data_IF_157031183209
#
_entry.id   IF_157031183209
#
_cell.length_a   1.000
_cell.length_b   1.000
_cell.length_c   1.000
_cell.angle_alpha   90.00
_cell.angle_beta   90.00
_cell.angle_gamma   90.00
#
_symmetry.space_group_name_H-M   'P 1'
#
loop_
_entity.id
_entity.type
_entity.pdbx_description
1 polymer ?
#
# COMPACT_ATOMS: atom_id res chain seq x y z
N UNK A 1 -6.22 11.49 -16.02
CA UNK A 1 -6.51 9.99 -15.92
C UNK A 1 -5.90 9.64 -17.59
N UNK A 2 -5.48 8.77 -18.01
CA UNK A 2 -4.99 8.09 -19.79
C UNK A 2 -5.53 6.62 -19.08
N UNK A 3 -6.67 6.22 -20.24
CA UNK A 3 -6.90 4.96 -20.52
C UNK A 3 -5.96 4.17 -21.81
N UNK A 4 -5.50 2.98 -21.72
CA UNK A 4 -4.80 2.42 -22.61
C UNK A 4 -5.84 1.50 -23.51
N UNK A 5 -5.34 1.15 -24.85
CA UNK A 5 -5.95 0.14 -25.30
C UNK A 5 -6.03 -1.36 -24.63
N UNK A 6 -4.53 -1.51 -24.21
CA UNK A 6 -4.27 -2.46 -23.37
C UNK A 6 -4.63 -2.81 -21.99
N UNK A 7 -5.77 -2.20 -21.63
CA UNK A 7 -6.38 -2.01 -20.31
C UNK A 7 -5.30 -1.56 -19.29
N UNK A 8 -4.15 -0.92 -20.04
CA UNK A 8 -3.43 -0.43 -18.51
C UNK A 8 -4.54 1.08 -18.27
N UNK A 9 -3.94 1.42 -17.46
CA UNK A 9 -4.71 3.10 -16.28
C UNK A 9 -3.63 3.56 -15.58
N UNK A 10 -3.34 4.92 -15.85
CA UNK A 10 -2.79 5.84 -15.24
C UNK A 10 -3.12 7.02 -14.84
N UNK A 11 -3.01 7.43 -13.62
CA UNK A 11 -3.12 8.31 -12.95
C UNK A 11 -1.96 9.11 -12.83
N UNK A 12 -1.99 10.73 -12.22
CA UNK A 12 -0.87 11.50 -11.46
C UNK A 12 -1.73 12.23 -10.76
N UNK A 13 -1.38 12.53 -9.44
CA UNK A 13 -2.03 13.74 -8.73
C UNK A 13 -1.34 14.92 -9.36
N UNK A 14 -2.21 15.48 -9.05
CA UNK A 14 -2.17 17.29 -9.54
C UNK A 14 -0.88 17.82 -9.43
N UNK A 15 -0.78 17.80 -8.32
CA UNK A 15 0.82 18.33 -7.92
C UNK A 15 2.37 17.28 -8.00
N UNK A 16 1.75 16.48 -8.73
CA UNK A 16 2.90 15.31 -9.79
C UNK A 16 3.90 14.64 -8.30
N UNK A 17 3.25 14.19 -7.46
CA UNK A 17 4.07 13.83 -6.73
C UNK A 17 3.84 12.45 -5.82
N UNK A 18 2.47 11.67 -6.94
CA UNK A 18 1.94 10.42 -6.73
C UNK A 18 1.48 9.75 -8.44
N UNK A 19 2.15 8.86 -9.06
CA UNK A 19 2.05 8.32 -9.78
C UNK A 19 1.15 6.98 -9.95
N UNK A 20 0.15 6.50 -10.18
CA UNK A 20 -0.10 5.36 -10.02
C UNK A 20 -0.77 4.94 -11.13
N UNK A 21 0.08 3.48 -11.77
CA UNK A 21 -0.37 2.94 -12.95
C UNK A 21 -0.93 1.31 -12.61
N UNK A 22 -2.30 0.66 -13.24
CA UNK A 22 -2.87 -0.49 -13.33
C UNK A 22 -2.45 -1.12 -15.00
N UNK A 23 -1.63 -2.03 -14.22
CA UNK A 23 -1.16 -2.98 -15.47
C UNK A 23 -2.28 -4.05 -15.68
N UNK A 24 -3.28 -4.03 -16.98
CA UNK A 24 -4.35 -4.65 -16.61
C UNK A 24 -4.32 -6.03 -17.21
N UNK A 25 -3.45 -6.72 -17.42
CA UNK A 25 -2.48 -7.92 -18.31
C UNK A 25 -2.15 -8.39 -17.26
N UNK A 26 -1.12 -7.71 -16.19
CA UNK A 26 -0.48 -8.42 -15.00
C UNK A 26 -1.02 -8.37 -14.02
N UNK A 27 -2.62 -8.01 -13.54
CA UNK A 27 -3.42 -7.21 -12.70
C UNK A 27 -2.56 -7.17 -11.29
N UNK A 28 -1.84 -5.91 -11.95
CA UNK A 28 -0.96 -5.36 -10.77
C UNK A 28 -0.93 -3.63 -10.94
N UNK A 29 -0.99 -3.26 -9.60
CA UNK A 29 -1.31 -1.88 -9.53
C UNK A 29 0.21 -1.21 -8.60
N UNK A 30 1.06 -0.01 -9.65
CA UNK A 30 2.09 -0.25 -9.22
C UNK A 30 1.50 1.70 -9.10
N UNK A 31 2.35 1.80 -7.31
CA UNK A 31 2.50 3.48 -6.86
C UNK A 31 3.66 3.57 -6.73
N UNK A 32 3.98 5.13 -7.81
CA UNK A 32 5.32 5.62 -7.95
C UNK A 32 5.51 6.63 -7.37
N UNK A 33 6.04 7.27 -6.34
CA UNK A 33 6.75 8.58 -5.30
C UNK A 33 7.67 9.58 -6.09
N UNK A 34 7.48 10.20 -6.12
CA UNK A 34 8.23 12.00 -6.87
C UNK A 34 9.77 11.27 -6.04
N UNK A 35 10.26 10.75 -4.97
CA UNK A 35 11.21 10.61 -4.36
C UNK A 35 11.68 9.55 -5.06
N UNK A 36 11.20 8.53 -5.62
CA UNK A 36 11.43 7.04 -6.44
C UNK A 36 11.26 5.98 -5.66
N UNK A 37 10.47 6.10 -4.37
CA UNK A 37 9.82 5.03 -3.76
C UNK A 37 8.33 4.75 -4.05
N UNK A 38 8.36 3.40 -4.30
CA UNK A 38 7.42 2.49 -5.30
C UNK A 38 6.80 1.51 -3.83
N UNK A 39 5.36 1.73 -4.57
CA UNK A 39 4.91 0.14 -3.91
C UNK A 39 3.65 -0.41 -5.25
N UNK A 40 3.87 -1.83 -5.10
CA UNK A 40 2.99 -2.91 -5.99
C UNK A 40 2.45 -3.52 -5.07
N UNK A 41 1.37 -4.08 -5.79
CA UNK A 41 0.00 -4.85 -5.18
C UNK A 41 -0.13 -5.21 -6.44
N UNK A 42 -0.86 -7.08 -6.21
CA UNK A 42 -0.75 -7.69 -7.49
C UNK A 42 -2.08 -8.02 -6.92
N UNK A 43 -2.90 -8.55 -7.98
CA UNK A 43 -4.57 -8.93 -7.46
C UNK A 43 -4.56 -10.43 -6.67
N UNK A 44 -3.02 -11.02 -6.77
CA UNK A 44 -3.24 -12.08 -5.91
C UNK A 44 -2.86 -12.06 -4.36
N UNK A 45 -2.38 -10.66 -4.08
CA UNK A 45 -2.62 -10.23 -2.74
C UNK A 45 -1.25 -10.12 -2.30
N UNK A 46 0.13 -10.32 -3.54
CA UNK A 46 1.44 -9.78 -3.06
C UNK A 46 1.94 -8.54 -3.19
N UNK A 47 2.32 -8.02 -2.25
CA UNK A 47 2.97 -6.48 -2.01
C UNK A 47 4.30 -6.56 -1.96
N UNK A 48 4.89 -5.06 -2.69
CA UNK A 48 6.12 -5.09 -2.78
C UNK A 48 6.44 -4.02 -2.43
N UNK A 49 7.37 -3.32 -1.57
CA UNK A 49 7.75 -1.72 -1.23
C UNK A 49 9.03 -1.92 -1.51
N UNK A 50 9.16 -0.48 -2.26
CA UNK A 50 10.64 -0.50 -2.68
C UNK A 50 10.82 0.73 -2.16
N UNK A 51 12.26 1.43 -1.49
CA UNK A 51 12.84 2.24 -0.81
C UNK A 51 13.97 2.58 -2.07
N UNK A 52 14.15 3.96 -1.64
CA UNK A 52 15.22 4.73 -2.50
C UNK A 52 16.49 3.96 -2.43
N UNK A 53 16.42 4.08 -0.72
CA UNK A 53 17.62 3.17 0.15
C UNK A 53 18.34 1.96 -0.51
N UNK A 54 17.22 1.23 -1.70
CA UNK A 54 17.14 0.15 -2.26
C UNK A 54 16.87 -1.12 -0.89
N UNK A 55 15.96 -1.00 0.10
CA UNK A 55 15.33 -1.70 0.45
C UNK A 55 14.40 -1.84 0.37
N UNK A 56 13.63 -3.19 0.76
CA UNK A 56 12.91 -3.82 0.00
C UNK A 56 11.84 -4.49 0.89
N UNK A 57 10.27 -4.40 1.16
CA UNK A 57 9.73 -5.08 1.53
C UNK A 57 8.58 -5.83 0.82
N UNK A 58 8.77 -7.55 0.91
CA UNK A 58 7.68 -8.07 0.36
C UNK A 58 6.96 -9.01 0.87
N UNK A 59 5.45 -9.16 0.69
CA UNK A 59 4.51 -9.73 1.31
C UNK A 59 4.35 -11.03 0.37
N UNK A 60 4.32 -12.18 0.47
CA UNK A 60 3.89 -13.16 0.18
C UNK A 60 2.14 -13.68 0.44
N UNK A 61 1.32 -13.67 -0.29
CA UNK A 61 -0.15 -14.05 0.19
C UNK A 61 -0.40 -15.63 0.43
N UNK A 62 0.44 -16.68 -0.28
CA UNK A 62 0.76 -17.91 -0.53
C UNK A 62 1.01 -18.61 0.96
N UNK A 63 2.49 -18.12 0.72
CA UNK A 63 3.46 -18.43 2.19
C UNK A 63 3.10 -18.30 3.37
N UNK A 64 2.17 -16.24 3.43
CA UNK A 64 2.20 -15.85 4.63
C UNK A 64 3.11 -15.19 4.95
N UNK A 65 4.09 -15.21 4.00
CA UNK A 65 5.39 -14.78 4.76
C UNK A 65 6.06 -13.36 4.06
N UNK A 66 6.44 -12.56 5.26
CA UNK A 66 6.97 -11.08 5.20
C UNK A 66 8.31 -11.23 4.81
N UNK A 67 9.33 -10.80 3.31
CA UNK A 67 10.15 -10.64 3.67
C UNK A 67 11.07 -9.22 3.52
N UNK A 68 11.91 -8.79 3.91
CA UNK A 68 12.58 -7.75 4.43
C UNK A 68 13.42 -7.53 3.96
N UNK A 69 14.18 -7.24 3.11
CA UNK A 69 16.05 -6.65 2.54
C UNK A 69 16.19 -5.47 3.04
N UNK A 70 16.74 -5.52 4.09
CA UNK A 70 17.70 -4.29 4.57
C UNK A 70 18.86 -4.01 4.25
N UNK A 71 19.30 -2.42 4.98
CA UNK A 71 20.64 -2.22 4.95
C UNK A 71 20.97 -1.74 6.50
N UNK A 72 22.23 -2.80 6.87
CA UNK A 72 23.04 -1.92 7.73
C UNK A 72 23.58 -0.50 7.18
N UNK A 73 23.96 0.08 8.90
CA UNK A 73 24.83 1.61 8.31
C UNK A 73 25.63 1.92 7.91
N UNK A 74 26.50 0.62 6.90
CA UNK A 74 27.60 0.52 6.35
C UNK A 74 27.14 -0.29 5.13
N UNK A 75 25.43 0.11 5.06
CA UNK A 75 25.21 -0.64 3.75
C UNK A 75 25.53 -1.74 3.01
N UNK A 76 25.90 -2.70 4.28
CA UNK A 76 25.61 -4.42 3.63
C UNK A 76 24.45 -4.39 4.07
N UNK A 77 24.12 -5.69 3.45
CA UNK A 77 22.56 -6.22 2.70
C UNK A 77 22.64 -7.32 3.94
N UNK A 78 21.15 -7.48 4.90
CA UNK A 78 20.87 -8.70 5.40
C UNK A 78 18.94 -8.66 4.82
N UNK A 79 18.47 -10.16 5.24
CA UNK A 79 17.63 -10.23 4.45
C UNK A 79 16.72 -11.06 5.90
N UNK A 80 15.60 -10.53 6.28
CA UNK A 80 14.42 -10.82 7.56
C UNK A 80 13.62 -12.00 6.92
N UNK A 81 12.79 -12.73 6.97
CA UNK A 81 12.09 -13.57 6.50
C UNK A 81 10.94 -14.00 7.47
N UNK A 82 10.06 -13.38 8.10
CA UNK A 82 9.16 -13.56 8.74
C UNK A 82 7.97 -14.17 7.97
N UNK A 83 7.43 -15.23 9.20
CA UNK A 83 6.42 -16.78 9.21
C UNK A 83 5.28 -16.20 9.64
N UNK A 84 3.90 -16.75 9.53
CA UNK A 84 2.98 -16.67 9.93
C UNK A 84 2.87 -17.32 11.43
N UNK A 85 3.57 -18.17 12.16
CA UNK A 85 4.03 -18.84 13.13
C UNK A 85 4.59 -17.42 14.55
N UNK A 86 5.11 -16.43 13.42
CA UNK A 86 6.02 -15.67 14.53
C UNK A 86 7.28 -16.23 14.57
N UNK A 87 8.02 -16.99 13.86
CA UNK A 87 9.59 -17.05 13.58
C UNK A 87 10.22 -15.90 12.34
N UNK A 88 11.48 -15.94 12.78
CA UNK A 88 12.08 -15.10 11.58
C UNK A 88 13.14 -15.81 11.70
N UNK A 89 13.38 -16.17 10.30
CA UNK A 89 15.11 -16.12 9.81
C UNK A 89 15.95 -15.01 9.11
N UNK A 90 16.70 -14.95 9.90
CA UNK A 90 17.72 -13.81 9.56
C UNK A 90 19.13 -14.26 8.24
N UNK A 91 19.47 -13.50 7.56
CA UNK A 91 20.16 -14.35 6.79
C UNK A 91 21.16 -12.73 6.27
N UNK A 92 22.55 -13.55 6.49
CA UNK A 92 23.37 -11.84 6.34
C UNK A 92 24.47 -12.65 6.11
N UNK A 93 25.08 -12.59 4.68
CA UNK A 93 26.13 -12.98 3.79
C UNK A 93 26.04 -14.55 4.18
N UNK A 94 26.88 -15.83 3.94
CA UNK A 94 26.73 -16.62 4.42
C UNK A 94 25.79 -17.20 5.88
N UNK A 95 25.78 -16.30 6.69
CA UNK A 95 25.52 -16.80 8.35
C UNK A 95 23.77 -16.34 8.68
N UNK A 96 23.42 -17.91 8.83
CA UNK A 96 21.81 -18.12 8.83
C UNK A 96 21.08 -18.30 10.22
N UNK A 97 20.63 -17.34 11.12
CA UNK A 97 19.56 -17.59 12.65
C UNK A 97 18.48 -17.29 12.57
N UNK A 98 17.66 -17.75 13.52
CA UNK A 98 16.29 -18.36 13.53
C UNK A 98 16.11 -17.64 14.91
N UNK A 99 15.12 -16.87 14.97
CA UNK A 99 14.28 -16.46 16.50
C UNK A 99 13.03 -16.58 16.60
N UNK A 100 12.43 -16.41 17.38
CA UNK A 100 10.86 -16.19 17.73
C UNK A 100 10.88 -14.47 17.81
N UNK A 101 10.11 -13.95 17.05
CA UNK A 101 9.93 -12.91 16.88
C UNK A 101 8.52 -12.16 17.56
N UNK A 102 8.54 -11.56 19.10
CA UNK A 102 7.54 -10.64 19.70
C UNK A 102 6.94 -9.98 19.65
N UNK A 103 7.90 -8.89 18.60
CA UNK A 103 7.44 -7.91 18.73
C UNK A 103 6.22 -7.58 17.64
N UNK A 104 5.15 -6.74 18.34
CA UNK A 104 4.44 -6.10 17.53
C UNK A 104 5.09 -4.95 16.39
N UNK A 105 6.15 -4.21 16.94
CA UNK A 105 6.45 -3.08 16.06
C UNK A 105 8.27 -3.69 16.09
N UNK A 106 8.54 -3.18 14.75
CA UNK A 106 10.28 -3.27 14.80
C UNK A 106 10.91 -1.98 14.04
N UNK A 107 11.51 -1.28 14.53
CA UNK A 107 12.31 -0.22 13.82
C UNK A 107 12.82 -0.96 12.33
N UNK A 108 12.79 -0.22 11.56
CA UNK A 108 14.07 -0.12 10.56
C UNK A 108 14.77 -0.03 9.91
N UNK A 109 15.49 1.39 10.91
CA UNK A 109 16.82 2.39 10.79
C UNK A 109 16.18 3.85 9.99
N UNK A 110 17.19 4.13 9.46
CA UNK A 110 16.73 5.80 8.61
C UNK A 110 16.09 5.77 7.91
N UNK A 111 14.95 6.66 7.65
CA UNK A 111 14.60 7.69 8.62
C UNK A 111 14.38 7.02 10.19
N UNK A 112 14.33 8.04 11.41
CA UNK A 112 13.96 7.64 12.58
C UNK A 112 13.11 7.00 12.89
N UNK A 113 12.04 6.92 12.54
CA UNK A 113 10.29 7.37 12.10
C UNK A 113 10.06 6.14 11.61
N UNK A 114 11.04 5.43 10.87
CA UNK A 114 10.36 4.32 9.67
C UNK A 114 10.54 2.98 10.54
N UNK A 115 8.75 2.27 10.80
CA UNK A 115 8.82 0.74 11.79
C UNK A 115 7.57 -0.08 10.60
N UNK A 116 7.97 -0.90 10.92
CA UNK A 116 6.59 -2.21 10.70
C UNK A 116 6.12 -2.46 11.99
N UNK A 117 4.33 -2.17 12.09
CA UNK A 117 4.17 -2.95 12.69
C UNK A 117 3.01 -3.84 12.36
N UNK A 118 3.07 -4.85 13.13
CA UNK A 118 2.81 -6.15 13.30
C UNK A 118 0.98 -6.38 14.20
N UNK A 119 0.07 -6.07 13.22
CA UNK A 119 -0.88 -6.52 14.11
C UNK A 119 -1.74 -7.28 14.15
N UNK A 120 -1.24 -8.53 13.19
CA UNK A 120 -1.32 -10.18 13.48
C UNK A 120 0.54 -10.08 12.35
N UNK A 121 0.73 -11.38 12.50
CA UNK A 121 1.91 -12.05 12.08
C UNK A 121 1.50 -12.01 10.39
N UNK A 122 -0.02 -12.09 9.83
CA UNK A 122 0.08 -11.57 8.46
C UNK A 122 -0.66 -10.53 8.56
N UNK A 123 -0.69 -9.37 8.91
CA UNK A 123 -1.62 -8.00 8.76
C UNK A 123 -0.35 -7.26 8.86
N UNK A 124 0.51 -7.03 8.61
CA UNK A 124 2.11 -6.13 8.36
C UNK A 124 1.56 -4.67 8.07
N UNK A 125 1.81 -3.32 8.56
CA UNK A 125 1.84 -2.09 8.53
C UNK A 125 2.96 -1.57 8.37
N UNK A 126 3.40 -1.18 7.13
CA UNK A 126 4.68 -0.76 6.92
C UNK A 126 4.17 1.01 7.20
N UNK A 127 4.96 1.41 7.76
CA UNK A 127 4.98 3.23 8.22
C UNK A 127 5.93 4.06 7.81
N UNK A 128 6.43 4.17 6.50
CA UNK A 128 7.26 5.52 5.95
C UNK A 128 6.87 6.56 6.18
N UNK A 129 8.05 8.28 5.99
CA UNK A 129 7.59 9.03 6.32
C UNK A 129 6.64 9.64 5.44
N UNK A 130 6.73 8.84 3.68
CA UNK A 130 5.81 9.65 2.80
C UNK A 130 4.30 8.84 2.64
N UNK A 131 4.21 7.81 3.62
CA UNK A 131 3.12 6.80 3.61
C UNK A 131 2.98 5.61 4.97
N UNK A 132 2.11 5.39 5.24
CA UNK A 132 1.65 4.39 5.86
C UNK A 132 1.01 3.20 4.58
N UNK A 133 1.21 2.08 4.60
CA UNK A 133 1.24 1.11 3.53
C UNK A 133 0.47 0.01 4.64
N UNK A 134 -1.13 -0.40 4.96
CA UNK A 134 -1.16 -1.16 6.10
C UNK A 134 -2.31 -2.90 5.29
N UNK A 135 -1.44 -4.39 5.16
CA UNK A 135 -2.47 -5.13 4.51
C UNK A 135 -3.66 -5.71 5.62
N UNK A 136 -4.97 -5.35 4.97
CA UNK A 136 -5.91 -5.95 5.77
C UNK A 136 -5.89 -7.29 6.00
N UNK A 137 -7.23 -7.68 6.56
CA UNK A 137 -7.47 -9.08 7.15
C UNK A 137 -7.97 -9.63 5.49
N UNK A 138 -9.24 -8.89 5.02
CA UNK A 138 -9.34 -9.11 3.90
C UNK A 138 -8.34 -9.73 2.58
N UNK A 139 -7.10 -9.47 2.46
CA UNK A 139 -6.07 -9.53 1.62
C UNK A 139 -6.06 -7.88 0.59
N UNK A 140 -6.61 -7.02 1.12
CA UNK A 140 -6.78 -5.55 0.85
C UNK A 140 -5.51 -4.94 1.13
N UNK A 141 -4.87 -4.06 0.52
CA UNK A 141 -3.73 -3.45 0.76
C UNK A 141 -4.30 -1.95 1.00
N UNK A 142 -4.07 -1.11 2.45
CA UNK A 142 -4.70 0.09 2.68
C UNK A 142 -3.27 1.12 2.39
N UNK A 143 -3.31 1.87 1.21
CA UNK A 143 -2.24 3.35 1.74
C UNK A 143 -2.56 4.81 1.99
N UNK A 144 -2.07 5.16 3.28
CA UNK A 144 -2.26 6.30 3.58
C UNK A 144 -1.06 6.96 3.09
N UNK A 145 -1.25 8.63 2.32
CA UNK A 145 -0.10 9.38 1.58
C UNK A 145 -0.02 10.37 2.67
N UNK A 146 1.13 10.83 3.26
CA UNK A 146 1.30 11.86 4.38
C UNK A 146 0.74 13.24 3.04
N UNK A 147 1.21 13.75 1.99
CA UNK A 147 1.04 15.09 1.60
C UNK A 147 0.12 15.05 0.57
N UNK A 148 -0.47 13.99 0.13
CA UNK A 148 -1.40 13.98 -0.98
C UNK A 148 -2.99 13.95 -0.62
N UNK A 149 -3.47 15.10 -0.90
CA UNK A 149 -4.69 16.05 -0.95
C UNK A 149 -4.95 15.62 -2.34
N UNK A 150 -5.71 14.47 -2.93
CA UNK A 150 -5.99 14.30 -4.13
C UNK A 150 -7.53 13.64 -4.29
N UNK A 151 -8.27 14.70 -4.95
CA UNK A 151 -9.70 14.07 -5.77
C UNK A 151 -9.79 13.25 -6.66
N UNK A 152 -10.26 12.33 -6.62
CA UNK A 152 -10.97 11.45 -7.98
C UNK A 152 -10.02 10.04 -8.45
N UNK A 153 -9.70 9.05 -6.90
CA UNK A 153 -9.53 8.06 -7.59
C UNK A 153 -10.33 6.64 -7.56
N UNK A 154 -11.43 7.02 -8.96
CA UNK A 154 -12.48 6.01 -9.07
C UNK A 154 -11.39 5.34 -10.26
N UNK A 155 -10.68 4.68 -10.12
CA UNK A 155 -9.91 3.89 -10.93
C UNK A 155 -10.36 2.18 -10.78
N UNK A 156 -10.46 1.62 -11.64
CA UNK A 156 -11.43 0.01 -11.08
C UNK A 156 -11.40 -0.71 -9.94
N UNK A 157 -9.94 -0.57 -9.82
CA UNK A 157 -9.65 -1.71 -8.30
C UNK A 157 -8.75 -0.65 -7.31
N UNK A 158 -9.49 1.34 -7.11
CA UNK A 158 -8.95 1.88 -6.21
C UNK A 158 -10.19 2.37 -5.36
N UNK A 159 -10.56 1.69 -3.98
CA UNK A 159 -11.44 2.92 -3.33
C UNK A 159 -10.87 4.11 -2.41
N UNK A 160 -11.24 5.25 -2.76
CA UNK A 160 -10.56 6.08 -1.88
C UNK A 160 -11.38 6.30 -0.36
N UNK A 161 -11.25 6.97 0.59
CA UNK A 161 -11.87 7.05 1.81
C UNK A 161 -11.52 8.21 2.78
N UNK A 162 -12.28 9.30 2.67
CA UNK A 162 -11.71 10.66 2.81
C UNK A 162 -12.12 10.53 4.74
N UNK A 163 -11.04 11.12 5.13
CA UNK A 163 -10.81 10.92 6.85
C UNK A 163 -10.79 13.21 6.97
N UNK A 164 -11.64 13.14 7.42
CA UNK A 164 -11.71 14.26 7.99
C UNK A 164 -11.48 14.45 10.17
N UNK A 165 -10.77 15.14 10.12
CA UNK A 165 -10.83 14.97 11.64
C UNK A 165 -10.22 16.45 11.80
N UNK A 166 -11.26 16.84 13.01
CA UNK A 166 -11.15 18.41 13.67
C UNK A 166 -10.26 18.27 14.38
N UNK A 167 -9.35 19.29 14.67
CA UNK A 167 -8.24 19.65 15.44
C UNK A 167 -9.16 20.81 16.01
N UNK A 168 -7.82 20.32 17.52
CA UNK A 168 -8.51 21.54 18.92
C UNK A 168 -8.87 23.19 19.17
N UNK A 169 -8.27 23.72 17.77
CA UNK A 169 -7.68 25.01 16.87
C UNK A 169 -9.00 25.36 15.96
N UNK A 170 -9.93 23.88 15.92
CA UNK A 170 -11.51 24.22 15.23
C UNK A 170 -10.93 23.73 13.55
N UNK A 171 -9.68 24.22 12.99
CA UNK A 171 -9.50 23.43 11.79
C UNK A 171 -9.61 22.23 11.61
N UNK A 172 -9.57 21.81 9.93
CA UNK A 172 -9.78 20.28 9.33
C UNK A 172 -8.67 19.78 9.38
N UNK A 173 -8.27 18.73 9.81
CA UNK A 173 -7.01 18.27 8.63
C UNK A 173 -7.88 17.14 7.59
N UNK A 174 -7.58 17.00 7.07
CA UNK A 174 -8.13 16.54 5.63
C UNK A 174 -7.19 15.21 5.14
N UNK A 175 -7.36 13.81 5.40
CA UNK A 175 -6.29 12.83 4.72
C UNK A 175 -7.41 11.55 4.05
N UNK A 176 -6.58 11.26 3.32
CA UNK A 176 -7.58 10.36 2.31
C UNK A 176 -6.55 9.20 2.42
N UNK A 177 -7.09 8.31 2.60
CA UNK A 177 -6.80 7.13 2.54
C UNK A 177 -7.56 6.17 1.45
N UNK A 178 -6.41 5.40 0.31
CA UNK A 178 -6.69 4.02 -0.50
C UNK A 178 -6.83 3.19 0.04
N UNK A 179 -7.68 2.36 -0.82
CA UNK A 179 -7.93 0.54 -0.49
C UNK A 179 -7.40 -0.08 -1.95
N UNK A 180 -7.02 -0.94 -1.95
CA UNK A 180 -6.32 -1.64 -3.39
C UNK A 180 -6.97 -3.29 -2.87
N UNK A 181 -7.54 -3.92 -3.58
CA UNK A 181 -7.80 -5.34 -3.55
C UNK A 181 -9.23 -5.58 -4.04
N UNK A 182 -8.99 -7.26 -4.43
CA UNK A 182 -10.34 -7.75 -4.98
C UNK A 182 -11.88 -7.41 -4.08
N UNK A 183 -11.77 -7.24 -2.84
CA UNK A 183 -12.82 -6.53 -1.88
C UNK A 183 -13.08 -5.11 -2.19
N UNK A 184 -12.20 -4.56 -2.57
CA UNK A 184 -12.26 -3.06 -2.36
C UNK A 184 -12.91 -2.86 -3.96
N UNK A 185 -12.20 -3.34 -4.89
CA UNK A 185 -12.44 -3.42 -6.35
C UNK A 185 -14.18 -4.13 -6.29
N UNK A 186 -14.70 -4.72 -5.48
CA UNK A 186 -16.23 -5.23 -6.25
C UNK A 186 -17.06 -3.96 -5.06
N UNK A 187 -16.31 -3.46 -4.05
CA UNK A 187 -17.38 -2.44 -3.18
C UNK A 187 -17.32 -1.04 -4.10
N UNK A 188 -16.29 -0.77 -4.68
CA UNK A 188 -16.09 0.25 -5.09
C UNK A 188 -17.22 -0.14 -6.48
N UNK A 189 -16.99 -0.80 -7.34
CA UNK A 189 -17.83 -1.56 -8.52
C UNK A 189 -19.59 -1.26 -7.96
N UNK A 190 -19.95 -1.62 -6.93
CA UNK A 190 -21.43 -1.64 -6.30
C UNK A 190 -21.73 -0.10 -6.11
N UNK A 191 -20.58 0.81 -5.75
CA UNK A 191 -20.70 2.19 -5.38
C UNK A 191 -20.82 3.33 -6.76
N UNK A 192 -20.11 2.69 -7.92
CA UNK A 192 -20.39 3.51 -9.11
C UNK A 192 -21.21 2.48 -9.92
N UNK A 193 -21.83 1.85 -9.63
CA UNK A 193 -23.09 1.02 -10.24
C UNK A 193 -24.35 1.86 -10.03
N UNK A 194 -24.36 2.28 -8.29
CA UNK A 194 -25.63 2.77 -7.89
C UNK A 194 -25.34 4.49 -8.31
N UNK A 195 -24.42 4.88 -8.44
CA UNK A 195 -24.43 6.21 -8.86
C UNK A 195 -25.07 6.33 -10.28
N UNK A 196 -24.45 5.11 -11.51
CA UNK A 196 -24.96 5.45 -12.49
C UNK A 196 -26.50 5.14 -12.22
N UNK A 197 -26.86 4.12 -12.07
CA UNK A 197 -28.34 3.48 -11.66
C UNK A 197 -28.99 4.90 -10.92
N UNK A 198 -28.80 5.90 -10.35
CA UNK A 198 -29.46 7.07 -9.84
C UNK A 198 -29.00 8.43 -11.14
N UNK A 199 -28.21 8.40 -11.49
CA UNK A 199 -28.14 9.46 -12.89
C UNK A 199 -28.71 9.10 -13.56
N UNK A 200 -29.09 7.73 -14.24
CA UNK A 200 -30.22 7.11 -15.07
C UNK A 200 -31.31 7.35 -14.87
N UNK A 201 -31.57 6.95 -13.23
CA UNK A 201 -33.36 7.51 -12.87
C UNK A 201 -33.10 8.92 -13.15
N UNK A 202 -32.55 9.72 -12.54
CA UNK A 202 -32.75 11.27 -12.61
C UNK A 202 -32.95 11.57 -14.10
N UNK A 203 -32.11 11.10 -15.20
CA UNK A 203 -32.41 11.72 -16.14
C UNK A 203 -33.62 10.88 -17.33
N UNK A 204 -34.27 9.98 -16.48
CA UNK A 204 -35.00 9.27 -17.35
C UNK A 204 -36.64 10.18 -16.41
N UNK A 205 -36.64 11.07 -15.34
CA UNK A 205 -37.83 11.68 -15.36
C UNK A 205 -37.65 13.46 -15.30
N UNK A 206 -36.68 13.47 -16.71
CA UNK A 206 -36.52 15.00 -17.23
C UNK A 206 -37.39 15.04 -18.40
#
# INVERSE_FOLDING_TARGET
MYEYSNSDIRWLSCDRVVEINYFGVMGATVITLVNGCGIRYFNNGQIELYRLSGEISRFDPVTKQRTETMLHGDRSRFVEIFDSSGSCLRIEGTNKSWQRFGERSTYRGLPTDRHVYNHSNVEPEWIEPEYNARRCPDGSLKVKFANVMVCCLGVEDVGYVKHTTRLENGSERKRMCVEWGHVARARQRQIEARKCQQMTALNATV
#
